data_IF_989878475039
#
_entry.id   IF_989878475039
#
_cell.length_a   1.000
_cell.length_b   1.000
_cell.length_c   1.000
_cell.angle_alpha   90.00
_cell.angle_beta   90.00
_cell.angle_gamma   90.00
#
_symmetry.space_group_name_H-M   'P 1'
#
loop_
_entity.id
_entity.type
_entity.pdbx_description
1 polymer ?
#
# COMPACT_ATOMS: atom_id res chain seq x y z
N UNK A 1 11.52 5.83 13.61
CA UNK A 1 11.46 6.45 14.40
C UNK A 1 10.97 5.82 15.82
N UNK A 2 9.19 5.43 15.19
CA UNK A 2 8.29 4.69 16.37
C UNK A 2 9.15 3.61 16.71
N UNK A 3 9.26 2.72 15.69
CA UNK A 3 9.84 1.46 16.32
C UNK A 3 11.20 1.44 17.15
N UNK A 4 11.74 2.49 17.16
CA UNK A 4 13.35 2.56 18.54
C UNK A 4 12.71 3.27 19.11
N UNK A 5 11.41 3.81 19.05
CA UNK A 5 10.91 4.69 20.65
C UNK A 5 10.19 2.92 21.85
N UNK A 6 9.48 3.06 21.12
CA UNK A 6 8.79 1.27 21.56
C UNK A 6 9.92 0.10 22.09
N UNK A 7 11.35 0.04 21.23
CA UNK A 7 12.26 -0.73 21.81
C UNK A 7 12.78 -0.10 23.10
N UNK A 8 13.19 1.30 23.03
CA UNK A 8 13.57 1.78 23.93
C UNK A 8 13.16 1.63 25.41
N UNK A 9 11.94 2.76 25.26
CA UNK A 9 10.77 2.95 26.69
C UNK A 9 10.36 1.41 27.32
N UNK A 10 9.77 0.19 26.25
CA UNK A 10 9.16 -0.42 26.69
C UNK A 10 9.80 -1.89 26.78
N UNK A 11 10.73 -2.00 26.51
CA UNK A 11 11.79 -2.94 26.38
C UNK A 11 10.93 -4.09 25.59
N UNK A 12 10.61 -3.82 24.43
CA UNK A 12 9.58 -4.22 23.54
C UNK A 12 10.00 -5.48 22.58
N UNK A 13 11.53 -5.94 22.57
CA UNK A 13 12.03 -6.65 21.89
C UNK A 13 12.46 -7.85 22.78
N UNK A 14 11.91 -8.53 23.92
CA UNK A 14 11.93 -9.80 24.25
C UNK A 14 10.68 -10.29 23.86
N UNK A 15 9.53 -9.11 25.03
CA UNK A 15 8.06 -9.72 24.58
C UNK A 15 7.49 -9.70 22.89
N UNK A 16 7.66 -9.25 21.90
CA UNK A 16 7.77 -9.21 20.80
C UNK A 16 8.09 -10.51 19.91
N UNK A 17 9.17 -10.51 20.27
CA UNK A 17 9.92 -12.11 19.52
C UNK A 17 9.11 -13.24 19.95
N UNK A 18 8.99 -13.53 20.97
CA UNK A 18 8.27 -14.70 21.59
C UNK A 18 6.65 -14.60 20.96
N UNK A 19 6.33 -13.38 20.70
CA UNK A 19 4.70 -13.41 20.29
C UNK A 19 4.52 -13.51 18.25
N UNK A 20 5.77 -13.30 17.65
CA UNK A 20 5.51 -13.06 16.50
C UNK A 20 6.07 -14.25 15.80
N UNK A 21 6.94 -14.54 16.55
CA UNK A 21 8.23 -15.66 15.71
C UNK A 21 7.33 -17.31 16.40
N UNK A 22 6.00 -17.41 16.77
CA UNK A 22 5.29 -18.55 17.04
C UNK A 22 5.18 -18.63 15.56
N UNK A 23 6.11 -19.88 15.10
CA UNK A 23 5.22 -20.45 13.86
C UNK A 23 4.53 -21.74 14.24
N UNK A 24 3.16 -21.55 14.31
CA UNK A 24 2.32 -22.40 13.73
C UNK A 24 2.10 -23.14 12.71
N UNK A 25 1.83 -24.41 12.62
CA UNK A 25 1.93 -25.26 11.23
C UNK A 25 1.35 -24.40 10.07
N UNK A 26 1.68 -23.45 9.13
CA UNK A 26 0.91 -22.99 7.85
C UNK A 26 0.15 -24.15 7.31
N UNK A 27 0.57 -25.42 6.79
CA UNK A 27 -0.58 -26.15 6.31
C UNK A 27 -1.43 -26.83 6.74
N UNK A 28 -1.60 -26.62 8.37
CA UNK A 28 -2.78 -26.70 9.10
C UNK A 28 -4.31 -26.03 7.63
N UNK A 29 -5.30 -26.93 7.66
CA UNK A 29 -6.26 -27.33 6.76
C UNK A 29 -7.01 -25.37 7.26
N UNK A 30 -7.00 -25.02 8.58
CA UNK A 30 -7.78 -23.99 9.41
C UNK A 30 -6.66 -22.75 9.15
N UNK A 31 -5.63 -22.96 9.13
CA UNK A 31 -4.30 -21.75 9.09
C UNK A 31 -4.71 -21.34 6.78
N UNK A 32 -4.77 -22.28 5.87
CA UNK A 32 -4.55 -22.19 4.87
C UNK A 32 -5.75 -21.10 4.19
N UNK A 33 -6.82 -20.93 4.43
CA UNK A 33 -7.62 -20.27 4.57
C UNK A 33 -7.72 -18.78 4.74
N UNK A 34 -7.04 -18.35 5.85
CA UNK A 34 -6.46 -16.52 5.90
C UNK A 34 -5.57 -16.52 5.39
N UNK A 35 -4.56 -17.53 4.96
CA UNK A 35 -3.38 -17.19 4.60
C UNK A 35 -3.91 -16.94 2.89
N UNK A 36 -4.73 -17.84 2.25
CA UNK A 36 -4.84 -17.39 0.56
C UNK A 36 -5.47 -15.98 0.71
N UNK A 37 -6.83 -15.84 2.12
CA UNK A 37 -7.33 -14.66 2.03
C UNK A 37 -5.82 -13.09 1.72
N UNK A 38 -5.52 -13.57 2.55
CA UNK A 38 -4.39 -12.09 2.73
C UNK A 38 -3.27 -12.02 1.52
N UNK A 39 -2.97 -13.22 0.81
CA UNK A 39 -1.96 -13.74 -0.38
C UNK A 39 -2.91 -12.81 -0.90
N UNK A 40 -4.17 -12.60 -1.43
CA UNK A 40 -5.24 -12.53 -2.58
C UNK A 40 -5.60 -10.71 -2.16
N UNK A 41 -5.94 -10.27 -0.67
CA UNK A 41 -5.74 -8.65 -0.70
C UNK A 41 -4.35 -8.09 -0.94
N UNK A 42 -3.47 -8.46 -0.43
CA UNK A 42 -2.14 -8.22 -1.30
C UNK A 42 -2.05 -7.99 -2.49
N UNK A 43 -2.30 -8.87 -3.52
CA UNK A 43 -2.28 -9.01 -4.66
C UNK A 43 -3.24 -7.92 -5.22
N UNK A 44 -4.19 -8.03 -4.80
CA UNK A 44 -5.45 -6.89 -4.87
C UNK A 44 -5.05 -5.56 -5.02
N UNK A 45 -4.48 -4.79 -3.79
CA UNK A 45 -4.25 -4.19 -3.59
C UNK A 45 -2.75 -3.51 -4.41
N UNK A 46 -1.82 -4.37 -4.64
CA UNK A 46 -1.06 -4.15 -6.05
C UNK A 46 -1.60 -3.87 -7.36
N UNK A 47 -2.58 -4.90 -7.55
CA UNK A 47 -3.54 -4.78 -8.95
C UNK A 47 -3.05 -4.11 -9.85
N UNK A 48 -3.34 -2.69 -9.23
CA UNK A 48 -3.50 -0.95 -10.35
C UNK A 48 -2.33 -1.33 -10.45
N UNK A 49 -1.89 -0.97 -9.72
CA UNK A 49 -0.21 -0.97 -10.13
C UNK A 49 0.34 -1.85 -11.38
N UNK A 50 0.27 -2.99 -11.49
CA UNK A 50 0.80 -3.93 -12.33
C UNK A 50 0.27 -3.71 -13.57
N UNK A 51 -1.14 -3.30 -13.62
CA UNK A 51 -1.76 -3.03 -14.56
C UNK A 51 -0.90 -1.47 -15.10
N UNK A 52 -0.41 -0.44 -14.41
CA UNK A 52 -0.39 0.79 -14.78
C UNK A 52 1.15 0.57 -14.91
N UNK A 53 1.92 -0.53 -14.92
CA UNK A 53 3.24 -0.57 -14.91
C UNK A 53 3.78 0.51 -15.54
N UNK A 54 3.47 0.21 -17.44
CA UNK A 54 4.13 1.25 -18.33
C UNK A 54 4.03 2.17 -18.07
N UNK A 55 3.08 2.90 -16.98
CA UNK A 55 3.31 4.52 -16.69
C UNK A 55 4.49 5.20 -15.98
N UNK A 56 5.11 3.57 -15.34
CA UNK A 56 6.05 3.97 -14.56
C UNK A 56 7.27 3.95 -15.10
N UNK A 57 7.54 2.42 -15.82
CA UNK A 57 8.55 1.93 -16.66
C UNK A 57 9.40 2.92 -18.15
N UNK A 58 8.49 3.63 -18.26
CA UNK A 58 8.33 4.89 -19.25
C UNK A 58 9.51 6.07 -19.07
N UNK A 59 9.51 6.12 -17.79
CA UNK A 59 10.64 7.00 -17.16
C UNK A 59 12.40 6.44 -17.22
N UNK A 60 12.35 5.34 -17.10
CA UNK A 60 13.36 4.19 -16.72
C UNK A 60 14.25 4.06 -18.33
N UNK A 61 15.55 4.56 -17.89
CA UNK A 61 16.51 3.99 -18.72
C UNK A 61 16.52 3.34 -19.68
N UNK A 62 16.80 2.21 -19.19
CA UNK A 62 16.99 0.93 -19.93
C UNK A 62 16.38 -0.09 -18.99
N UNK A 63 16.07 -1.77 -19.63
CA UNK A 63 15.85 -2.72 -18.89
C UNK A 63 16.56 -3.10 -17.79
N UNK A 64 17.70 -2.96 -17.85
CA UNK A 64 18.70 -3.26 -16.44
C UNK A 64 18.61 -2.08 -15.30
N UNK A 65 17.89 -1.16 -15.42
CA UNK A 65 17.76 -0.60 -14.58
C UNK A 65 16.38 -0.94 -13.93
N UNK A 66 15.41 -0.67 -14.83
CA UNK A 66 14.37 -1.30 -14.71
C UNK A 66 14.09 -2.78 -13.61
N UNK A 67 14.63 -3.49 -13.65
CA UNK A 67 15.20 -4.80 -13.35
C UNK A 67 15.59 -4.44 -11.51
N UNK A 68 16.43 -3.55 -11.59
CA UNK A 68 17.37 -3.22 -10.47
C UNK A 68 15.98 -2.25 -9.97
N UNK A 69 15.51 -1.71 -9.89
CA UNK A 69 14.36 -1.12 -9.74
C UNK A 69 13.55 -1.69 -8.90
N UNK A 70 12.76 -2.55 -9.44
CA UNK A 70 11.77 -3.52 -9.56
C UNK A 70 12.33 -4.77 -8.60
N UNK A 71 14.02 -4.73 -8.06
CA UNK A 71 14.57 -5.53 -7.15
C UNK A 71 14.38 -4.79 -6.10
N UNK A 72 14.75 -3.28 -5.42
CA UNK A 72 14.60 -2.57 -4.72
C UNK A 72 13.33 -2.23 -4.38
N UNK A 73 12.46 -2.43 -4.90
CA UNK A 73 11.33 -2.03 -4.56
C UNK A 73 10.35 -3.36 -3.71
N UNK A 74 10.82 -4.52 -4.28
CA UNK A 74 10.42 -5.95 -3.73
C UNK A 74 11.08 -5.83 -1.87
N UNK A 75 12.29 -5.36 -1.97
CA UNK A 75 13.60 -5.62 -0.85
C UNK A 75 12.82 -4.41 0.15
N UNK A 76 12.68 -2.91 -0.33
CA UNK A 76 11.88 -2.18 0.16
C UNK A 76 10.37 -2.68 0.59
N UNK A 77 9.36 -2.79 0.13
CA UNK A 77 8.61 -3.53 0.56
C UNK A 77 8.73 -4.44 2.39
N UNK A 78 9.24 -5.70 2.08
CA UNK A 78 10.05 -6.55 2.34
C UNK A 78 10.04 -6.19 4.00
N UNK A 79 10.82 -5.39 4.13
CA UNK A 79 11.76 -4.41 4.91
C UNK A 79 10.43 -3.71 5.84
N UNK A 80 10.08 -3.04 4.92
CA UNK A 80 8.51 -2.06 5.02
C UNK A 80 7.58 -3.43 5.99
N UNK A 81 7.17 -4.06 5.36
CA UNK A 81 6.65 -4.62 5.89
C UNK A 81 6.63 -5.55 7.25
N UNK A 82 7.81 -6.03 7.50
CA UNK A 82 8.91 -6.26 8.45
C UNK A 82 8.38 -5.03 9.94
N UNK A 83 8.91 -3.99 9.47
CA UNK A 83 8.81 -3.01 10.08
C UNK A 83 7.40 -2.78 10.84
N UNK A 84 6.47 -2.75 9.51
CA UNK A 84 4.91 -2.63 10.17
C UNK A 84 4.54 -3.94 10.98
N UNK A 85 4.80 -4.80 10.46
CA UNK A 85 3.99 -6.11 11.86
C UNK A 85 4.90 -5.77 12.86
N UNK A 86 6.08 -5.39 13.38
CA UNK A 86 6.85 -4.97 14.28
C UNK A 86 6.59 -3.91 15.49
N UNK A 87 5.47 -2.75 14.68
CA UNK A 87 4.97 -1.73 15.59
C UNK A 87 3.58 -1.63 15.66
N UNK A 88 2.92 -2.92 15.30
CA UNK A 88 1.66 -3.22 15.62
C UNK A 88 1.36 -3.73 15.92
N UNK A 89 2.22 -5.17 16.32
CA UNK A 89 2.18 -6.29 17.19
C UNK A 89 2.53 -5.72 18.37
N UNK A 90 3.47 -4.40 18.71
CA UNK A 90 4.22 -4.08 19.79
C UNK A 90 3.44 -3.08 20.07
N UNK A 91 2.70 -2.27 19.41
CA UNK A 91 1.66 -1.21 19.62
C UNK A 91 0.52 -2.31 20.60
N UNK A 92 -0.03 -3.24 20.29
CA UNK A 92 -1.06 -3.93 20.55
C UNK A 92 -0.81 -4.54 21.85
N UNK A 93 0.84 -5.32 22.01
CA UNK A 93 1.09 -6.18 23.35
C UNK A 93 1.23 -4.65 24.37
N UNK A 94 1.65 -3.37 23.74
CA UNK A 94 2.27 -2.61 25.38
C UNK A 94 1.10 -1.79 25.49
N UNK A 95 0.32 -1.39 24.49
CA UNK A 95 -1.05 0.29 24.87
C UNK A 95 -2.30 -1.18 25.16
N UNK A 96 -2.69 -1.69 24.55
CA UNK A 96 -3.44 -2.92 24.90
C UNK A 96 -3.33 -3.85 25.99
N UNK A 97 -2.30 -3.85 26.92
CA UNK A 97 -2.13 -4.78 28.00
C UNK A 97 -3.26 -4.37 29.48
N UNK A 98 -3.33 -3.02 29.38
CA UNK A 98 -4.61 -2.33 30.38
C UNK A 98 -5.74 -2.63 29.92
N UNK A 99 -6.48 -3.01 29.30
CA UNK A 99 -7.87 -2.72 28.55
C UNK A 99 -8.31 -4.41 28.66
N UNK A 100 -9.51 -4.17 29.37
CA UNK A 100 -9.79 -5.71 29.96
C UNK A 100 -11.09 -5.84 28.25
N UNK A 101 -11.10 -4.78 27.63
CA UNK A 101 -12.06 -4.78 26.26
C UNK A 101 -11.00 -4.66 25.33
N UNK A 102 -10.38 -5.53 24.62
CA UNK A 102 -9.54 -5.43 23.37
C UNK A 102 -10.73 -5.30 22.24
N UNK A 103 -11.20 -4.14 22.30
CA UNK A 103 -12.30 -3.56 20.94
C UNK A 103 -11.42 -3.73 19.91
N UNK A 104 -9.95 -3.16 19.59
CA UNK A 104 -9.40 -3.15 18.22
C UNK A 104 -7.83 -2.93 18.48
N UNK A 105 -7.80 -3.97 17.39
CA UNK A 105 -5.80 -4.05 16.82
C UNK A 105 -5.76 -2.89 16.11
N UNK A 106 -4.41 -1.83 16.98
CA UNK A 106 -4.42 -0.63 16.46
C UNK A 106 -3.21 -1.06 15.09
N UNK A 107 -3.97 -0.75 13.98
CA UNK A 107 -3.25 -0.87 13.08
C UNK A 107 -2.89 0.55 12.07
N UNK A 108 -3.70 0.96 12.29
CA UNK A 108 -3.41 2.68 12.12
C UNK A 108 -2.04 3.19 12.70
N UNK A 109 -0.80 3.64 12.19
CA UNK A 109 0.31 4.19 12.61
C UNK A 109 -0.25 5.57 13.24
N UNK A 110 -1.28 6.61 12.75
CA UNK A 110 -1.92 7.55 13.57
C UNK A 110 -2.09 7.15 14.59
N UNK A 111 -3.07 6.26 14.92
CA UNK A 111 -3.76 5.92 15.95
C UNK A 111 -3.08 5.50 17.21
N UNK A 112 -1.42 4.68 17.02
CA UNK A 112 -0.36 4.39 17.84
C UNK A 112 0.22 5.56 18.56
N UNK A 113 0.47 6.53 17.42
CA UNK A 113 1.41 7.45 17.84
C UNK A 113 0.30 8.39 18.68
N UNK A 114 -0.93 8.61 18.54
CA UNK A 114 -1.52 9.52 19.20
C UNK A 114 -1.92 9.02 21.02
N UNK A 115 -1.25 7.65 20.94
CA UNK A 115 -1.03 7.29 22.60
C UNK A 115 0.13 7.68 23.20
N UNK A 116 1.02 8.21 22.34
CA UNK A 116 2.37 8.64 23.01
C UNK A 116 2.61 10.09 23.87
N UNK A 117 2.20 10.26 24.88
CA UNK A 117 2.51 11.55 26.26
C UNK A 117 3.26 12.66 25.38
N UNK A 118 4.17 12.57 24.54
CA UNK A 118 4.84 13.37 23.98
C UNK A 118 4.47 14.15 22.57
N UNK A 119 4.30 15.24 22.82
CA UNK A 119 3.72 16.24 21.37
C UNK A 119 4.64 16.50 20.48
N UNK A 120 6.14 16.82 21.23
CA UNK A 120 6.98 16.93 19.92
C UNK A 120 7.14 15.69 19.02
N UNK A 121 7.37 14.69 19.95
CA UNK A 121 7.04 13.67 19.13
C UNK A 121 6.16 12.91 18.05
N UNK A 122 4.39 13.63 18.53
CA UNK A 122 3.65 12.56 17.56
C UNK A 122 3.68 14.45 16.38
N UNK A 123 4.15 15.40 16.39
CA UNK A 123 3.97 15.89 15.36
C UNK A 123 4.68 16.01 14.27
N UNK A 124 6.05 15.43 15.10
CA UNK A 124 7.27 14.91 13.84
C UNK A 124 7.00 14.23 13.11
N UNK A 125 6.21 12.89 13.71
CA UNK A 125 6.18 11.46 12.82
C UNK A 125 4.90 11.87 12.15
N UNK A 126 3.91 12.55 12.92
CA UNK A 126 2.85 12.67 11.46
C UNK A 126 2.97 13.75 10.50
N UNK A 127 4.35 14.40 10.67
CA UNK A 127 4.30 15.53 9.64
C UNK A 127 5.36 14.56 8.70
N UNK A 128 6.23 13.19 8.99
CA UNK A 128 6.88 12.61 8.41
C UNK A 128 6.12 11.55 7.65
N UNK A 129 4.78 11.33 7.86
CA UNK A 129 3.52 10.66 7.71
C UNK A 129 2.90 11.03 6.65
N UNK A 130 2.56 12.15 6.92
CA UNK A 130 2.48 13.08 5.66
C UNK A 130 3.18 13.72 4.90
N UNK A 131 4.65 13.72 4.50
CA UNK A 131 5.47 13.84 3.16
C UNK A 131 6.02 12.39 2.76
N UNK A 132 5.40 11.05 3.38
CA UNK A 132 5.67 9.94 2.81
C UNK A 132 4.53 9.73 2.36
N UNK A 133 3.22 10.12 2.61
CA UNK A 133 1.90 9.93 1.88
C UNK A 133 1.60 10.53 0.80
N UNK A 134 1.90 12.33 0.66
CA UNK A 134 2.04 12.86 0.06
C UNK A 134 2.80 12.55 -1.66
N UNK A 135 3.92 12.27 -1.26
CA UNK A 135 5.21 11.54 -2.05
C UNK A 135 4.84 10.33 -3.38
N UNK A 136 3.99 9.20 -2.05
CA UNK A 136 3.61 8.36 -2.74
C UNK A 136 2.23 8.65 -3.68
N UNK A 137 1.71 9.22 -3.27
CA UNK A 137 0.28 9.41 -3.54
C UNK A 137 0.54 10.36 -5.26
N UNK A 138 1.55 11.68 -5.04
CA UNK A 138 2.14 12.01 -6.75
C UNK A 138 2.74 10.89 -7.34
N UNK A 139 3.37 10.31 -6.95
CA UNK A 139 3.89 8.77 -7.94
C UNK A 139 3.03 7.86 -8.25
N UNK A 140 2.22 6.90 -7.35
CA UNK A 140 1.85 6.05 -7.76
C UNK A 140 -0.34 6.22 -8.32
N UNK A 141 -0.73 7.12 -7.82
CA UNK A 141 -2.23 8.12 -8.05
C UNK A 141 -1.69 9.16 -8.85
N UNK A 142 -1.54 10.22 -8.61
CA UNK A 142 -1.66 11.23 -9.55
C UNK A 142 -0.78 10.81 -10.96
N UNK A 143 0.28 10.05 -11.21
CA UNK A 143 0.94 10.24 -12.24
C UNK A 143 0.42 9.11 -13.22
N UNK A 144 -0.40 7.98 -13.13
CA UNK A 144 -1.00 7.09 -14.00
C UNK A 144 -2.46 7.85 -14.11
N UNK A 145 -3.17 8.73 -13.57
CA UNK A 145 -4.44 9.39 -13.76
C UNK A 145 -3.94 10.36 -14.64
N UNK A 146 -2.77 11.19 -14.69
CA UNK A 146 -2.65 12.25 -15.37
C UNK A 146 -2.50 11.69 -17.17
N UNK A 147 -1.34 10.78 -16.81
CA UNK A 147 -0.89 9.98 -17.83
C UNK A 147 -2.30 9.56 -18.79
N UNK A 148 -3.32 8.38 -18.18
CA UNK A 148 -4.30 8.14 -18.53
C UNK A 148 -5.26 9.28 -19.22
N UNK A 149 -5.79 10.19 -18.50
CA UNK A 149 -6.19 11.31 -19.07
C UNK A 149 -5.91 11.71 -20.11
N UNK A 150 -4.33 12.24 -20.24
CA UNK A 150 -4.06 13.00 -21.43
C UNK A 150 -4.78 12.08 -22.82
N UNK A 151 -4.01 10.31 -22.58
CA UNK A 151 -3.93 9.81 -23.09
C UNK A 151 -5.58 9.46 -24.03
N UNK A 152 -6.59 9.49 -23.13
CA UNK A 152 -8.28 9.47 -23.67
C UNK A 152 -8.46 11.14 -24.26
N UNK A 153 -7.91 12.03 -23.86
CA UNK A 153 -8.14 13.36 -24.57
C UNK A 153 -7.01 13.88 -25.16
N UNK A 154 -6.04 12.87 -26.05
CA UNK A 154 -4.64 14.12 -26.83
C UNK A 154 -4.79 14.96 -27.32
N UNK A 155 -5.87 15.49 -28.42
CA UNK A 155 -5.83 16.78 -28.69
C UNK A 155 -6.25 17.91 -28.08
N UNK A 156 -7.09 17.69 -26.62
CA UNK A 156 -7.75 18.58 -25.98
C UNK A 156 -7.30 19.04 -24.43
N UNK A 157 -5.97 17.84 -24.05
CA UNK A 157 -5.56 18.43 -22.84
C UNK A 157 -4.45 18.69 -22.86
N UNK A 158 -4.06 19.24 -22.26
CA UNK A 158 -2.39 19.76 -22.07
C UNK A 158 -2.09 19.04 -20.79
N UNK A 159 -0.77 19.45 -20.33
CA UNK A 159 -0.32 18.70 -18.57
C UNK A 159 -0.96 19.74 -17.77
N UNK A 160 -1.11 20.57 -18.01
CA UNK A 160 -1.73 21.90 -17.33
C UNK A 160 -2.94 21.50 -16.71
N UNK A 161 -3.86 21.56 -17.93
CA UNK A 161 -5.41 21.24 -17.69
C UNK A 161 -5.88 20.12 -17.37
N UNK A 162 -4.63 18.85 -17.69
CA UNK A 162 -4.88 17.55 -16.99
C UNK A 162 -4.75 17.53 -15.80
N UNK A 163 -3.76 18.21 -14.79
CA UNK A 163 -3.52 18.77 -13.50
C UNK A 163 -4.68 18.92 -12.91
N UNK A 164 -5.16 20.44 -13.25
CA UNK A 164 -6.39 20.88 -12.78
C UNK A 164 -7.50 20.14 -12.66
N UNK A 165 -7.82 19.53 -14.31
CA UNK A 165 -9.02 18.40 -13.78
C UNK A 165 -8.93 17.43 -12.85
N UNK A 166 -8.02 16.45 -12.52
CA UNK A 166 -7.24 15.80 -11.53
C UNK A 166 -7.78 16.28 -10.35
N UNK A 167 -7.30 17.54 -9.88
CA UNK A 167 -7.33 18.28 -8.62
C UNK A 167 -8.35 18.72 -8.48
N UNK A 168 -9.23 19.32 -9.44
CA UNK A 168 -10.85 19.39 -9.10
C UNK A 168 -11.16 18.30 -8.86
N UNK A 169 -11.71 17.53 -9.83
CA UNK A 169 -12.03 15.80 -9.58
C UNK A 169 -12.28 15.31 -8.26
N UNK A 170 -10.58 14.83 -7.79
CA UNK A 170 -9.90 14.63 -6.72
C UNK A 170 -10.41 15.07 -5.39
N UNK A 171 -10.57 16.42 -5.64
CA UNK A 171 -11.33 17.27 -4.07
C UNK A 171 -12.69 16.55 -4.04
N UNK A 172 -13.26 16.96 -5.29
CA UNK A 172 -14.77 16.34 -4.66
C UNK A 172 -14.90 14.98 -3.92
N UNK A 173 -14.22 14.20 -5.19
CA UNK A 173 -14.21 12.56 -4.63
C UNK A 173 -13.46 12.35 -3.69
N UNK A 174 -12.38 12.46 -2.92
CA UNK A 174 -11.88 13.35 -1.56
C UNK A 174 -13.36 12.97 -0.74
N UNK A 175 -13.62 13.98 -0.50
CA UNK A 175 -14.45 14.82 0.02
C UNK A 175 -15.98 13.98 0.19
N UNK A 176 -16.42 13.51 -0.80
CA UNK A 176 -17.88 12.57 -0.89
C UNK A 176 -17.13 10.99 -1.02
N UNK A 177 -16.41 10.63 -0.86
CA UNK A 177 -15.67 9.43 -1.11
C UNK A 177 -15.45 8.58 0.35
N UNK A 178 -14.82 9.64 1.26
CA UNK A 178 -14.19 9.15 2.11
C UNK A 178 -15.04 8.81 3.04
N UNK A 179 -16.60 9.31 3.67
CA UNK A 179 -17.73 9.01 4.08
C UNK A 179 -18.58 7.29 3.75
N UNK A 180 -18.01 7.39 2.25
CA UNK A 180 -18.78 6.35 1.84
C UNK A 180 -18.21 5.21 2.18
N UNK A 181 -16.56 4.96 1.57
CA UNK A 181 -15.56 4.11 2.12
C UNK A 181 -15.27 3.52 3.45
N UNK A 182 -15.95 4.51 4.43
CA UNK A 182 -15.71 4.36 6.02
C UNK A 182 -17.07 3.32 6.14
N UNK A 183 -18.25 3.42 5.46
CA UNK A 183 -19.41 2.49 5.29
C UNK A 183 -19.11 1.32 4.97
N UNK A 184 -18.76 0.75 3.42
CA UNK A 184 -18.67 0.17 2.66
C UNK A 184 -17.39 -0.79 3.48
N UNK A 185 -16.56 -0.09 3.96
CA UNK A 185 -15.05 -0.70 4.31
C UNK A 185 -14.19 -0.80 2.86
N UNK A 186 -12.88 0.02 3.22
CA UNK A 186 -11.83 -0.43 2.67
C UNK A 186 -11.42 -1.65 1.67
N UNK A 187 -11.41 -2.77 2.96
CA UNK A 187 -10.59 -3.34 2.11
C UNK A 187 -12.00 -4.13 1.00
N UNK A 188 -12.98 -4.23 1.61
CA UNK A 188 -14.21 -4.61 0.54
C UNK A 188 -14.33 -4.19 -0.64
N UNK A 189 -13.79 -2.77 -0.48
CA UNK A 189 -13.58 -2.24 -1.71
C UNK A 189 -12.42 -2.21 -2.90
N UNK A 190 -11.33 -2.92 -2.14
CA UNK A 190 -10.15 -2.93 -3.41
C UNK A 190 -10.12 -4.34 -3.28
N UNK A 191 -11.33 -5.33 -2.90
CA UNK A 191 -11.11 -6.78 -3.21
C UNK A 191 -12.23 -6.90 -4.74
N UNK A 192 -13.19 -5.93 -4.03
CA UNK A 192 -14.48 -5.40 -5.36
C UNK A 192 -13.75 -5.06 -6.72
N UNK A 193 -12.12 -4.17 -6.66
CA UNK A 193 -12.31 -3.45 -8.12
C UNK A 193 -10.90 -4.56 -8.44
N UNK A 194 -10.62 -5.54 -7.83
CA UNK A 194 -9.40 -6.47 -7.89
C UNK A 194 -9.75 -7.26 -9.15
N UNK A 195 -11.29 -7.71 -8.54
CA UNK A 195 -11.92 -8.73 -9.59
C UNK A 195 -11.79 -8.14 -10.80
N UNK A 196 -12.10 -7.09 -11.00
CA UNK A 196 -11.79 -6.37 -12.86
C UNK A 196 -10.16 -6.51 -13.18
N UNK A 197 -9.10 -5.84 -12.45
CA UNK A 197 -8.05 -5.99 -12.54
C UNK A 197 -7.11 -7.26 -13.13
N UNK A 198 -7.91 -8.54 -11.98
CA UNK A 198 -7.04 -9.61 -12.23
C UNK A 198 -7.26 -10.42 -13.78
N UNK A 199 -8.50 -10.43 -14.92
CA UNK A 199 -8.51 -10.55 -15.81
C UNK A 199 -7.79 -9.45 -17.22
N UNK A 200 -7.83 -8.67 -16.38
CA UNK A 200 -7.31 -7.65 -17.21
C UNK A 200 -5.32 -7.93 -17.30
N UNK A 201 -5.02 -7.97 -16.18
CA UNK A 201 -3.31 -8.87 -16.07
C UNK A 201 -3.64 -9.93 -17.24
N UNK A 202 -4.36 -10.76 -16.55
CA UNK A 202 -3.98 -12.40 -17.54
C UNK A 202 -4.35 -12.29 -18.74
N UNK A 203 -4.76 -10.95 -19.76
CA UNK A 203 -5.17 -10.87 -20.98
C UNK A 203 -3.90 -10.19 -21.06
N UNK A 204 -3.46 -9.28 -20.49
CA UNK A 204 -1.93 -8.50 -20.70
C UNK A 204 -0.63 -9.67 -20.51
N UNK A 205 -0.77 -10.66 -19.53
CA UNK A 205 0.36 -11.56 -19.93
C UNK A 205 0.01 -12.87 -21.07
N UNK A 206 -1.13 -13.56 -21.48
CA UNK A 206 -1.52 -14.08 -22.38
C UNK A 206 -1.24 -13.42 -23.79
N UNK A 207 -1.49 -12.10 -24.10
CA UNK A 207 -1.26 -11.36 -25.36
C UNK A 207 -0.01 -11.53 -25.46
N UNK A 208 0.81 -10.25 -24.20
CA UNK A 208 2.37 -10.70 -24.63
C UNK A 208 3.00 -11.94 -24.82
N UNK A 209 2.87 -13.05 -23.71
CA UNK A 209 3.64 -14.40 -24.15
C UNK A 209 3.15 -15.41 -25.03
N UNK A 210 1.54 -15.68 -25.06
CA UNK A 210 1.66 -16.61 -25.60
C UNK A 210 1.05 -16.30 -27.26
N UNK A 211 0.53 -15.05 -27.38
CA UNK A 211 0.09 -14.66 -28.97
C UNK A 211 1.24 -13.73 -29.65
N UNK A 212 1.84 -13.01 -28.77
CA UNK A 212 3.58 -12.28 -29.07
C UNK A 212 4.45 -12.74 -29.46
N UNK A 213 4.36 -13.70 -28.83
CA UNK A 213 6.27 -14.77 -28.26
C UNK A 213 6.88 -13.34 -27.63
N UNK A 214 6.56 -12.38 -27.27
CA UNK A 214 7.74 -11.40 -26.36
C UNK A 214 7.81 -10.58 -27.28
N UNK A 215 7.38 -10.42 -28.80
CA UNK A 215 7.51 -9.51 -29.72
C UNK A 215 6.39 -8.73 -30.05
N UNK A 216 7.60 -7.30 -29.80
CA UNK A 216 6.35 -6.43 -29.30
C UNK A 216 6.68 -5.80 -31.02
N UNK A 217 5.15 -5.62 -31.76
CA UNK A 217 5.55 -5.33 -33.12
C UNK A 217 5.02 -3.38 -33.06
N UNK A 218 6.03 -3.14 -33.82
CA UNK A 218 6.27 -1.83 -33.94
C UNK A 218 5.20 -1.33 -35.14
#
# INVERSE_FOLDING_TARGET
FVLVILLYEYNYVTQAFSEIFVFQNIFIKDNIMPLTTVAGTIFAYFSIVIVNFGDFSRYVKNENELKKGNLSLILNLLIFSLFAIFIVIGADVILNKNLENMERIFTNPTDIIGKFNNTQITVTVLFFIFLASLSTNLIANYVPAQNSLLNFLPNKLTLRSSALTIIFFGFFIGIFWLPLLSQIGILSFIDTFSCFFGPFFGIMVVDYYLIKKSNLVN
#
